data_IF_519660797516
#
_entry.id   IF_519660797516
#
_cell.length_a   1.000
_cell.length_b   1.000
_cell.length_c   1.000
_cell.angle_alpha   90.00
_cell.angle_beta   90.00
_cell.angle_gamma   90.00
#
_symmetry.space_group_name_H-M   'P 1'
#
loop_
_entity.id
_entity.type
_entity.pdbx_description
1 polymer ?
#
# COMPACT_ATOMS: atom_id res chain seq x y z
N UNK A 1 -9.19 7.30 23.71
CA UNK A 1 -8.61 8.13 22.13
C UNK A 1 -9.67 7.98 21.20
N UNK A 2 -9.65 8.62 20.26
CA UNK A 2 -10.64 8.75 18.80
C UNK A 2 -9.59 7.86 17.99
N UNK A 3 -10.45 7.49 16.94
CA UNK A 3 -9.56 5.79 16.31
C UNK A 3 -8.80 7.15 15.03
N UNK A 4 -7.40 6.31 15.25
CA UNK A 4 -6.24 6.71 14.20
C UNK A 4 -6.67 5.80 12.88
N UNK A 5 -6.67 6.38 11.57
CA UNK A 5 -6.66 6.28 10.63
C UNK A 5 -4.94 6.59 9.65
N UNK A 6 -5.06 5.28 9.10
CA UNK A 6 -4.00 5.79 8.26
C UNK A 6 -4.60 5.44 7.01
N UNK A 7 -4.44 6.05 6.00
CA UNK A 7 -5.06 6.04 4.66
C UNK A 7 -4.40 6.80 3.51
N UNK A 8 -3.91 5.85 2.19
CA UNK A 8 -3.21 6.45 1.00
C UNK A 8 -4.30 6.06 0.13
N UNK A 9 -4.72 6.81 -0.74
CA UNK A 9 -5.62 6.52 -2.26
C UNK A 9 -4.91 5.62 -3.02
N UNK A 10 -3.52 5.45 -3.22
CA UNK A 10 -2.52 4.86 -4.26
C UNK A 10 -2.46 3.09 -3.47
N UNK A 11 -3.52 3.14 -2.32
CA UNK A 11 -3.23 1.37 -1.93
C UNK A 11 -4.42 0.75 -2.94
N UNK A 12 -4.80 1.83 -3.64
CA UNK A 12 -5.68 1.12 -5.31
C UNK A 12 -4.44 1.02 -6.21
N UNK A 13 -3.85 -0.13 -6.83
CA UNK A 13 -3.25 0.03 -7.58
C UNK A 13 -3.72 0.15 -9.11
N UNK A 14 -4.97 0.60 -9.50
CA UNK A 14 -5.59 0.58 -10.46
C UNK A 14 -6.07 -0.96 -11.01
N UNK A 15 -6.09 -2.46 -10.26
CA UNK A 15 -5.97 -3.66 -11.18
C UNK A 15 -7.41 -3.89 -11.89
N UNK A 16 -7.54 -4.25 -12.93
CA UNK A 16 -9.05 -4.30 -13.28
C UNK A 16 -10.62 -4.97 -12.18
N UNK A 17 -11.41 -4.65 -12.61
CA UNK A 17 -12.52 -4.93 -12.12
C UNK A 17 -12.76 -6.28 -11.46
N UNK A 18 -12.28 -7.44 -12.66
CA UNK A 18 -12.17 -8.86 -12.33
C UNK A 18 -11.24 -9.34 -11.90
N UNK A 19 -10.31 -8.97 -11.61
CA UNK A 19 -9.04 -9.27 -11.19
C UNK A 19 -8.86 -10.06 -9.67
N UNK A 20 -8.62 -11.00 -9.39
CA UNK A 20 -8.48 -11.42 -8.42
C UNK A 20 -8.34 -11.15 -6.93
N UNK A 21 -7.58 -10.37 -6.85
CA UNK A 21 -7.28 -9.47 -5.52
C UNK A 21 -8.03 -7.76 -6.06
N UNK A 22 -9.16 -7.45 -5.27
CA UNK A 22 -10.24 -6.14 -5.47
C UNK A 22 -9.56 -5.24 -4.79
N UNK A 23 -8.61 -4.56 -5.48
CA UNK A 23 -8.31 -3.32 -4.68
C UNK A 23 -8.86 -2.02 -4.63
N UNK A 24 -10.41 -1.78 -5.49
CA UNK A 24 -11.53 -0.90 -4.73
C UNK A 24 -11.85 -0.98 -3.78
N UNK A 25 -11.60 -2.02 -2.65
CA UNK A 25 -12.09 -2.38 -1.82
C UNK A 25 -11.21 -0.90 -0.93
N UNK A 26 -10.34 -0.80 -1.09
CA UNK A 26 -9.50 0.53 -0.42
C UNK A 26 -10.57 1.69 -0.42
N UNK A 27 -10.43 2.20 -1.78
CA UNK A 27 -11.82 3.74 -1.74
C UNK A 27 -12.94 3.42 -1.03
N UNK A 28 -13.52 1.95 -1.17
CA UNK A 28 -14.82 1.93 -0.91
C UNK A 28 -14.83 1.77 0.76
N UNK A 29 -13.72 1.40 1.04
CA UNK A 29 -13.74 1.57 2.82
C UNK A 29 -13.65 2.72 2.94
N UNK A 30 -13.04 3.77 2.56
CA UNK A 30 -13.09 5.04 2.92
C UNK A 30 -13.83 5.73 2.85
N UNK A 31 -14.65 5.55 1.54
CA UNK A 31 -15.95 5.90 1.91
C UNK A 31 -17.06 5.84 2.53
N UNK A 32 -16.81 4.63 2.35
CA UNK A 32 -17.95 4.01 4.08
C UNK A 32 -17.41 4.77 5.01
N UNK A 33 -16.51 5.01 5.75
CA UNK A 33 -15.94 5.69 6.91
C UNK A 33 -16.46 7.40 6.77
N UNK A 34 -16.22 7.76 5.84
CA UNK A 34 -16.53 8.77 4.97
C UNK A 34 -18.56 9.44 5.71
N UNK A 35 -19.06 8.59 4.96
CA UNK A 35 -20.46 8.76 5.03
C UNK A 35 -21.01 8.16 6.96
N UNK A 36 -20.38 7.65 7.28
CA UNK A 36 -20.53 7.05 8.87
C UNK A 36 -20.16 8.17 9.68
N UNK A 37 -19.46 9.35 9.45
CA UNK A 37 -18.74 10.47 9.90
C UNK A 37 -17.72 9.66 10.87
N UNK A 38 -17.07 8.84 10.18
CA UNK A 38 -16.01 8.39 11.22
C UNK A 38 -14.68 8.77 10.75
N UNK A 39 -14.33 9.22 9.82
CA UNK A 39 -13.29 10.52 9.52
C UNK A 39 -13.23 11.50 10.12
N UNK A 40 -12.83 11.80 11.09
CA UNK A 40 -12.22 13.35 11.36
C UNK A 40 -10.76 13.83 10.59
N UNK A 41 -10.60 14.94 10.27
CA UNK A 41 -9.13 15.30 9.96
C UNK A 41 -8.13 15.21 10.63
N UNK A 42 -8.78 15.85 11.93
CA UNK A 42 -7.19 15.32 13.06
C UNK A 42 -7.25 14.10 13.51
N UNK A 43 -7.53 12.43 12.98
CA UNK A 43 -7.56 11.34 13.40
C UNK A 43 -6.95 10.75 12.15
N UNK A 44 -6.68 11.42 10.58
CA UNK A 44 -7.04 10.48 9.32
C UNK A 44 -5.19 11.22 8.85
N UNK A 45 -4.55 10.22 8.78
CA UNK A 45 -2.93 10.41 8.80
C UNK A 45 -2.61 9.86 7.23
N UNK A 46 -1.55 9.94 6.37
CA UNK A 46 -1.45 9.96 5.01
C UNK A 46 -0.03 9.09 5.10
N UNK A 47 0.54 8.51 4.76
CA UNK A 47 2.29 8.10 4.77
C UNK A 47 2.36 8.28 3.51
N UNK A 48 3.50 8.66 3.80
CA UNK A 48 4.86 8.69 2.75
C UNK A 48 5.37 7.30 1.85
N UNK A 49 5.89 7.21 1.01
CA UNK A 49 6.67 6.08 0.34
C UNK A 49 7.50 5.66 1.45
N UNK A 50 7.43 4.07 2.08
CA UNK A 50 8.44 3.69 2.51
C UNK A 50 9.71 3.59 1.72
N UNK A 51 11.07 4.06 2.80
CA UNK A 51 12.52 3.98 2.55
C UNK A 51 13.00 2.57 2.29
N UNK A 52 13.93 2.21 0.84
CA UNK A 52 14.08 1.27 0.83
C UNK A 52 14.90 0.45 1.81
N UNK A 53 15.69 1.04 2.85
CA UNK A 53 16.49 0.50 3.95
C UNK A 53 15.48 -0.32 4.93
N UNK A 54 13.73 0.11 4.56
CA UNK A 54 13.23 -0.30 5.85
C UNK A 54 12.55 -1.75 5.42
N UNK A 55 12.16 -1.42 3.75
CA UNK A 55 11.90 -2.99 3.03
C UNK A 55 13.08 -3.98 2.94
N UNK A 56 14.44 -3.46 3.26
CA UNK A 56 15.47 -4.64 3.18
C UNK A 56 15.80 -5.02 4.62
N UNK A 57 15.25 -4.76 5.39
CA UNK A 57 14.92 -5.32 6.76
C UNK A 57 14.19 -6.45 7.10
N UNK A 58 13.76 -6.41 6.04
CA UNK A 58 12.15 -7.80 5.80
C UNK A 58 12.04 -8.67 4.75
N UNK A 59 13.20 -8.65 3.48
CA UNK A 59 13.00 -8.54 2.53
C UNK A 59 14.70 -8.96 1.89
N UNK A 60 14.89 -9.85 1.10
CA UNK A 60 16.61 -9.55 0.33
C UNK A 60 16.48 -8.63 -0.39
N UNK A 61 17.83 -7.72 -0.46
CA UNK A 61 18.41 -6.60 -0.91
C UNK A 61 17.93 -6.38 -2.46
N UNK A 62 18.08 -7.19 -2.97
CA UNK A 62 18.15 -7.69 -4.58
C UNK A 62 16.57 -7.55 -5.03
N UNK A 63 15.97 -8.32 -4.31
CA UNK A 63 14.38 -8.31 -4.54
C UNK A 63 13.66 -6.76 -4.27
N UNK A 64 13.95 -6.22 -3.35
CA UNK A 64 13.49 -4.48 -2.82
C UNK A 64 14.38 -4.07 -3.82
N UNK A 65 15.58 -4.03 -4.39
CA UNK A 65 16.03 -2.94 -5.76
C UNK A 65 14.96 -3.25 -6.84
N UNK A 66 14.80 -4.76 -7.40
CA UNK A 66 13.61 -4.86 -8.70
C UNK A 66 12.55 -4.27 -8.39
N UNK A 67 12.02 -4.37 -6.93
CA UNK A 67 10.34 -4.09 -7.05
C UNK A 67 10.20 -2.25 -7.10
N UNK A 68 11.38 -2.18 -6.76
CA UNK A 68 11.40 -0.44 -6.81
C UNK A 68 11.74 0.28 -8.03
N UNK A 69 12.86 -0.46 -8.99
CA UNK A 69 12.98 -0.25 -10.08
C UNK A 69 12.12 -0.73 -10.73
N UNK A 70 11.01 -1.77 -10.52
CA UNK A 70 9.89 -2.47 -11.82
C UNK A 70 10.33 -3.04 -12.49
N UNK A 71 12.33 -3.98 -12.35
CA UNK A 71 12.36 -4.51 -12.77
C UNK A 71 12.25 -6.59 -12.40
N UNK A 72 11.31 -6.63 -11.98
CA UNK A 72 11.15 -7.96 -11.22
C UNK A 72 11.12 -8.98 -12.42
N UNK A 73 11.99 -9.96 -12.59
CA UNK A 73 11.50 -11.02 -13.23
C UNK A 73 10.71 -11.76 -13.67
N UNK A 74 9.91 -11.44 -15.01
CA UNK A 74 8.71 -12.54 -15.04
C UNK A 74 8.76 -13.56 -14.63
N UNK A 75 9.42 -14.76 -14.24
CA UNK A 75 8.96 -16.02 -13.30
C UNK A 75 8.93 -15.30 -11.74
N UNK A 76 9.36 -14.12 -11.48
CA UNK A 76 9.06 -13.96 -9.83
C UNK A 76 7.06 -13.29 -10.21
N UNK A 77 7.20 -12.28 -11.48
CA UNK A 77 5.81 -11.85 -11.65
C UNK A 77 4.66 -12.90 -11.72
N UNK A 78 5.10 -14.07 -12.13
CA UNK A 78 3.66 -14.95 -12.34
C UNK A 78 3.91 -16.42 -11.18
N UNK A 79 4.85 -15.99 -10.39
CA UNK A 79 4.40 -16.71 -8.89
C UNK A 79 3.78 -15.54 -8.36
N UNK A 80 3.79 -13.99 -7.85
CA UNK A 80 3.31 -13.66 -6.85
C UNK A 80 2.08 -13.22 -8.08
N UNK A 81 1.28 -13.38 -9.05
CA UNK A 81 0.59 -13.23 -9.68
C UNK A 81 -0.04 -12.23 -10.32
N UNK A 82 0.68 -11.06 -10.52
CA UNK A 82 0.35 -9.97 -11.24
C UNK A 82 1.63 -9.09 -11.27
N UNK A 83 1.71 -8.57 -12.72
CA UNK A 83 3.04 -7.42 -13.04
C UNK A 83 3.27 -6.60 -11.90
N UNK A 84 4.62 -6.29 -11.84
CA UNK A 84 5.10 -5.25 -10.97
C UNK A 84 5.13 -3.87 -11.55
N UNK A 85 4.90 -3.57 -12.11
CA UNK A 85 4.77 -2.11 -12.62
C UNK A 85 4.78 -0.97 -11.31
N UNK A 86 5.17 0.47 -11.73
CA UNK A 86 5.13 1.83 -10.99
C UNK A 86 3.79 1.64 -10.12
N UNK A 87 2.96 1.57 -10.16
CA UNK A 87 1.66 1.81 -9.37
C UNK A 87 1.96 0.81 -8.18
N UNK A 88 2.09 -0.91 -8.32
CA UNK A 88 2.14 -1.96 -7.61
C UNK A 88 3.16 -1.85 -7.05
N UNK A 89 4.70 -1.05 -6.83
CA UNK A 89 5.50 -1.05 -6.54
C UNK A 89 5.30 0.22 -5.38
N UNK A 90 4.75 1.30 -5.98
CA UNK A 90 4.71 2.54 -4.96
C UNK A 90 3.30 2.15 -4.02
N UNK A 91 2.30 1.47 -4.09
CA UNK A 91 1.43 0.58 -3.46
C UNK A 91 2.37 -0.08 -1.92
N UNK A 92 2.73 -0.93 -2.91
CA UNK A 92 3.70 -1.85 -1.55
C UNK A 92 4.87 -0.87 -0.60
N UNK A 93 5.34 0.52 -1.20
CA UNK A 93 6.01 1.17 -0.02
C UNK A 93 5.07 1.80 0.53
N UNK A 94 3.84 2.68 -0.31
CA UNK A 94 2.78 3.30 1.03
C UNK A 94 2.10 2.30 1.77
N UNK A 95 2.09 1.30 1.83
CA UNK A 95 0.90 0.32 2.32
C UNK A 95 2.01 -0.31 4.09
N UNK A 96 3.35 -0.45 3.43
CA UNK A 96 4.34 -0.93 4.33
C UNK A 96 4.61 0.39 5.31
N UNK A 97 4.93 1.58 4.84
CA UNK A 97 4.71 2.98 5.65
C UNK A 97 3.44 3.15 6.15
N UNK A 98 2.01 3.01 5.52
CA UNK A 98 1.15 3.09 6.55
C UNK A 98 0.85 2.32 7.44
N UNK A 99 1.26 0.77 7.97
CA UNK A 99 1.42 0.06 8.82
C UNK A 99 2.39 0.48 9.90
N UNK A 100 3.51 1.03 9.34
CA UNK A 100 4.52 1.75 10.23
C UNK A 100 4.33 2.95 11.29
N UNK A 101 3.51 3.88 10.26
CA UNK A 101 2.48 5.26 10.88
C UNK A 101 1.31 4.64 11.88
N UNK A 102 0.65 3.84 11.34
CA UNK A 102 -0.47 3.28 12.67
C UNK A 102 0.36 2.74 13.25
N UNK A 103 1.44 1.81 13.48
CA UNK A 103 2.59 1.57 15.02
C UNK A 103 2.33 2.50 15.63
N UNK A 104 2.94 3.94 14.84
CA UNK A 104 3.61 4.55 15.44
C UNK A 104 2.46 5.82 16.41
N UNK A 105 1.39 6.01 15.91
CA UNK A 105 0.15 6.25 16.17
C UNK A 105 -0.83 5.65 17.43
N UNK A 106 -0.13 4.82 17.97
CA UNK A 106 -0.96 3.39 18.52
C UNK A 106 -0.80 3.68 20.37
#
# INVERSE_FOLDING_TARGET
MPLQIVHHPDYDAGFAVNHRFPMSKYPLLMEALRTRGLTVPATLSMPEPAPAAWLKLAHAADYVDQVLACEVPEKIEREIGFPVGRRVSLRAQLATAGTMLAARLA
#
